data_IF_582360433831
#
_entry.id   IF_582360433831
#
_cell.length_a   1.000
_cell.length_b   1.000
_cell.length_c   1.000
_cell.angle_alpha   90.00
_cell.angle_beta   90.00
_cell.angle_gamma   90.00
#
_symmetry.space_group_name_H-M   'P 1'
#
loop_
_entity.id
_entity.type
_entity.pdbx_description
1 polymer ?
#
# COMPACT_ATOMS: atom_id res chain seq x y z
N UNK A 1 -6.83 -9.86 21.64
CA UNK A 1 -5.87 -10.14 20.44
C UNK A 1 -5.57 -9.04 19.88
N UNK A 2 -5.69 -8.46 18.95
CA UNK A 2 -5.32 -7.25 18.68
C UNK A 2 -4.74 -6.31 19.48
N UNK A 3 -4.89 -5.77 21.06
CA UNK A 3 -4.26 -5.22 22.35
C UNK A 3 -3.32 -5.51 22.55
N UNK A 4 -2.76 -6.99 23.14
CA UNK A 4 -1.97 -7.49 23.28
C UNK A 4 -0.67 -7.48 22.14
N UNK A 5 -1.11 -7.36 20.68
CA UNK A 5 -0.59 -7.62 19.43
C UNK A 5 0.71 -6.23 19.55
N UNK A 6 -0.26 -5.15 19.83
CA UNK A 6 0.04 -3.90 19.82
C UNK A 6 0.96 -3.62 20.98
N UNK A 7 1.01 -3.87 22.18
CA UNK A 7 1.54 -4.32 23.27
C UNK A 7 2.69 -4.82 23.11
N UNK A 8 2.63 -6.29 22.65
CA UNK A 8 4.25 -6.72 21.81
C UNK A 8 5.12 -5.90 21.06
N UNK A 9 4.32 -5.53 19.92
CA UNK A 9 5.30 -4.63 18.95
C UNK A 9 5.49 -2.92 19.74
N UNK A 10 4.67 -2.50 20.29
CA UNK A 10 5.47 -1.26 20.90
C UNK A 10 6.92 -1.78 21.89
N UNK A 11 6.49 -2.70 22.82
CA UNK A 11 7.75 -3.57 23.18
C UNK A 11 8.51 -3.63 23.15
N UNK A 12 9.02 -4.33 21.50
CA UNK A 12 9.69 -4.52 20.66
C UNK A 12 10.37 -3.37 19.72
N UNK A 13 9.58 -1.84 20.49
CA UNK A 13 10.36 -0.79 19.30
C UNK A 13 9.75 -0.26 18.71
N UNK A 14 8.54 -1.17 17.82
CA UNK A 14 7.74 -0.93 16.48
C UNK A 14 6.95 1.01 17.07
N UNK A 15 6.76 1.19 15.92
CA UNK A 15 6.56 2.73 16.33
C UNK A 15 4.94 2.86 15.58
N UNK A 16 4.15 2.00 16.57
CA UNK A 16 2.25 1.81 16.23
C UNK A 16 1.82 3.33 16.53
N UNK A 17 0.84 3.50 15.44
CA UNK A 17 0.03 4.53 15.86
C UNK A 17 -1.53 4.37 16.32
N UNK A 18 -2.04 3.57 16.10
CA UNK A 18 -3.12 2.67 16.07
C UNK A 18 -3.48 1.39 15.57
N UNK A 19 -4.78 1.06 16.00
CA UNK A 19 -5.06 -0.34 15.14
C UNK A 19 -6.62 -0.16 15.18
N UNK A 20 -7.67 -0.71 14.19
CA UNK A 20 -9.10 -0.53 14.07
C UNK A 20 -9.65 -2.23 13.62
N UNK A 21 -11.27 -1.64 13.68
CA UNK A 21 -11.73 -3.24 13.03
C UNK A 21 -11.88 -2.12 11.82
N UNK A 22 -11.53 -3.31 10.56
CA UNK A 22 -12.16 -2.63 9.22
C UNK A 22 -13.34 -3.23 9.02
N UNK A 23 -13.67 -2.82 7.62
CA UNK A 23 -15.66 -2.86 7.07
C UNK A 23 -15.73 -4.63 6.63
N UNK A 24 -14.77 -5.21 6.95
CA UNK A 24 -14.80 -7.13 6.28
C UNK A 24 -15.00 -7.60 8.10
N UNK A 25 -16.29 -7.94 7.41
CA UNK A 25 -16.81 -8.69 8.57
C UNK A 25 -18.04 -10.00 8.21
N UNK A 26 -17.95 -11.13 7.90
CA UNK A 26 -18.51 -12.38 7.44
C UNK A 26 -18.27 -13.64 8.20
N UNK A 27 -19.24 -14.40 7.61
CA UNK A 27 -19.12 -15.89 8.02
C UNK A 27 -19.08 -16.55 6.78
N UNK A 28 -17.93 -17.88 7.04
CA UNK A 28 -17.70 -18.19 5.92
C UNK A 28 -17.62 -19.90 6.42
N UNK A 29 -17.98 -20.78 6.08
CA UNK A 29 -17.68 -22.17 6.61
C UNK A 29 -18.06 -22.36 7.83
N UNK A 30 -18.57 -21.68 8.74
CA UNK A 30 -18.68 -21.73 10.29
C UNK A 30 -17.79 -20.87 10.89
N UNK A 31 -16.80 -20.48 10.04
CA UNK A 31 -15.87 -19.16 10.76
C UNK A 31 -16.57 -17.60 10.66
N UNK A 32 -15.73 -17.34 11.62
CA UNK A 32 -15.93 -16.01 11.75
C UNK A 32 -14.66 -14.72 11.25
N UNK A 33 -14.83 -14.00 10.19
CA UNK A 33 -13.92 -13.13 9.47
C UNK A 33 -14.11 -11.82 9.93
N UNK A 34 -13.16 -11.53 10.75
CA UNK A 34 -12.79 -10.10 10.99
C UNK A 34 -11.35 -9.45 10.49
N UNK A 35 -11.63 -8.90 9.48
CA UNK A 35 -10.67 -7.45 9.47
C UNK A 35 -10.32 -6.50 10.14
N UNK A 36 -8.87 -6.18 10.35
CA UNK A 36 -8.31 -5.45 11.24
C UNK A 36 -7.24 -4.64 10.72
N UNK A 37 -7.20 -3.18 10.87
CA UNK A 37 -5.65 -3.10 10.32
C UNK A 37 -4.81 -2.34 11.70
N UNK A 38 -3.56 -2.18 11.14
CA UNK A 38 -2.94 -1.37 12.21
C UNK A 38 -1.76 -0.46 11.43
N UNK A 39 -1.89 0.62 11.70
CA UNK A 39 -1.04 1.77 11.54
C UNK A 39 0.24 1.93 11.90
N UNK A 40 0.74 2.24 11.07
CA UNK A 40 2.94 2.44 11.93
C UNK A 40 2.55 4.66 11.75
N UNK A 41 3.71 4.56 13.14
CA UNK A 41 3.46 6.06 12.81
C UNK A 41 5.19 5.95 11.77
N UNK A 42 5.71 7.20 11.05
CA UNK A 42 6.38 7.28 10.01
C UNK A 42 7.91 7.04 10.96
N UNK A 43 8.82 6.15 10.29
CA UNK A 43 10.33 5.81 10.60
C UNK A 43 11.01 5.79 8.74
N UNK A 44 12.21 5.52 9.25
CA UNK A 44 13.15 5.26 8.28
C UNK A 44 12.79 4.27 7.68
N UNK A 45 12.73 3.95 5.99
CA UNK A 45 12.93 3.26 5.18
C UNK A 45 13.14 1.55 5.27
N UNK A 46 14.08 1.63 5.48
CA UNK A 46 14.87 0.49 6.00
C UNK A 46 13.80 -0.22 7.45
N UNK A 47 14.43 0.68 8.53
CA UNK A 47 12.96 0.42 9.59
C UNK A 47 11.31 0.01 9.09
N UNK A 48 10.84 0.59 8.42
CA UNK A 48 9.74 0.55 7.90
C UNK A 48 9.60 -1.17 7.68
N UNK A 49 10.44 -1.25 6.67
CA UNK A 49 10.34 -2.87 6.57
C UNK A 49 10.58 -4.11 7.50
N UNK A 50 11.33 -3.96 8.45
CA UNK A 50 11.57 -4.50 9.52
C UNK A 50 10.60 -4.64 10.54
N UNK A 51 10.06 -3.49 10.93
CA UNK A 51 8.85 -3.21 11.52
C UNK A 51 7.80 -4.14 11.03
N UNK A 52 7.37 -4.16 9.48
CA UNK A 52 6.46 -4.56 9.06
C UNK A 52 6.14 -6.10 9.30
N UNK A 53 7.71 -6.72 8.82
CA UNK A 53 8.06 -7.78 9.09
C UNK A 53 7.90 -8.43 10.39
N UNK A 54 8.19 -8.13 11.51
CA UNK A 54 8.50 -7.95 13.27
C UNK A 54 6.37 -8.18 13.57
N UNK A 55 5.71 -7.32 12.42
CA UNK A 55 4.53 -7.08 12.54
C UNK A 55 3.67 -8.14 12.53
N UNK A 56 3.93 -9.10 11.10
CA UNK A 56 3.20 -10.15 10.36
C UNK A 56 3.06 -11.19 11.86
N UNK A 57 5.17 -11.55 12.07
CA UNK A 57 5.20 -11.99 12.82
C UNK A 57 4.45 -12.41 14.35
N UNK A 58 4.59 -11.46 15.22
CA UNK A 58 4.01 -10.91 16.28
C UNK A 58 2.01 -11.36 16.18
N UNK A 59 2.26 -11.05 15.19
CA UNK A 59 0.54 -10.98 14.76
C UNK A 59 0.37 -12.40 14.76
N UNK A 60 0.58 -13.26 14.11
CA UNK A 60 0.47 -14.90 13.96
C UNK A 60 0.72 -15.56 15.28
N UNK A 61 1.87 -15.01 16.01
CA UNK A 61 1.81 -15.90 17.38
C UNK A 61 1.14 -15.57 18.36
N UNK A 62 0.86 -14.07 18.79
CA UNK A 62 -0.49 -13.68 19.98
C UNK A 62 -2.00 -14.37 18.98
N UNK A 63 -2.03 -14.84 17.49
CA UNK A 63 -3.30 -15.12 17.60
C UNK A 63 -3.31 -16.87 17.46
N UNK A 64 -2.27 -17.62 17.59
CA UNK A 64 -1.87 -18.85 17.89
C UNK A 64 -2.27 -19.38 19.07
N UNK A 65 -1.88 -18.42 20.31
CA UNK A 65 -2.06 -18.21 21.80
C UNK A 65 -3.40 -18.05 22.20
N UNK A 66 -4.59 -17.96 20.89
CA UNK A 66 -6.28 -17.37 21.44
C UNK A 66 -6.41 -17.93 20.54
N UNK A 67 -5.98 -19.45 19.83
CA UNK A 67 -6.56 -20.68 19.00
C UNK A 67 -7.12 -19.48 18.00
N UNK A 68 -6.61 -18.84 17.02
CA UNK A 68 -7.50 -17.90 16.12
C UNK A 68 -6.58 -17.93 15.09
N UNK A 69 -7.10 -17.91 13.48
CA UNK A 69 -5.91 -17.39 12.50
C UNK A 69 -5.80 -16.48 12.23
N UNK A 70 -4.47 -15.74 11.78
CA UNK A 70 -4.17 -14.97 10.86
C UNK A 70 -4.00 -15.12 9.63
N UNK A 71 -4.60 -13.92 8.71
CA UNK A 71 -4.25 -14.04 7.11
C UNK A 71 -4.26 -12.64 6.76
N UNK A 72 -2.79 -12.66 5.91
CA UNK A 72 -2.91 -11.62 5.44
C UNK A 72 -3.12 -11.92 3.84
N UNK A 73 -3.35 -12.42 3.34
CA UNK A 73 -4.19 -12.72 2.08
C UNK A 73 -4.89 -11.52 1.24
N UNK A 74 -4.59 -11.07 0.34
CA UNK A 74 -5.30 -9.62 -0.17
C UNK A 74 -6.80 -10.21 -0.23
N UNK A 75 -7.05 -11.08 -0.55
CA UNK A 75 -8.33 -11.78 -1.26
C UNK A 75 -9.00 -13.02 -0.12
N UNK A 76 -9.08 -13.17 0.97
CA UNK A 76 -10.22 -14.81 1.58
C UNK A 76 -11.67 -14.73 1.19
N UNK A 77 -12.03 -13.95 0.61
CA UNK A 77 -13.56 -14.46 -0.06
C UNK A 77 -13.97 -13.32 -1.06
N UNK A 78 -14.44 -13.73 -2.53
CA UNK A 78 -15.11 -13.29 -3.48
C UNK A 78 -16.08 -12.21 -3.37
N UNK A 79 -16.31 -11.01 -3.78
CA UNK A 79 -17.52 -10.22 -3.03
C UNK A 79 -17.73 -9.59 -1.70
N UNK A 80 -16.61 -9.84 -0.96
CA UNK A 80 -16.16 -9.55 0.20
C UNK A 80 -14.98 -8.33 0.36
N UNK A 81 -14.86 -7.75 0.86
CA UNK A 81 -13.64 -6.47 1.03
C UNK A 81 -12.04 -7.05 1.09
N UNK A 82 -11.10 -6.23 0.20
CA UNK A 82 -9.84 -7.48 0.28
C UNK A 82 -9.11 -6.55 1.47
N UNK A 83 -7.76 -7.46 1.52
CA UNK A 83 -6.86 -6.37 2.55
C UNK A 83 -5.50 -5.97 1.41
N UNK A 84 -5.54 -4.88 1.86
CA UNK A 84 -4.79 -3.64 1.70
C UNK A 84 -3.84 -3.63 2.59
N UNK A 85 -2.19 -3.21 2.18
CA UNK A 85 -1.16 -2.56 2.67
C UNK A 85 -0.97 -1.51 2.33
N UNK A 86 -1.10 -0.63 2.49
CA UNK A 86 -0.86 0.93 1.89
C UNK A 86 0.52 1.37 2.47
N UNK A 87 1.05 2.00 1.46
CA UNK A 87 2.07 2.69 2.09
C UNK A 87 2.16 3.96 2.19
N UNK A 88 2.22 4.72 3.01
CA UNK A 88 2.40 5.85 3.70
C UNK A 88 3.56 6.55 3.58
N UNK A 89 3.79 7.42 2.19
CA UNK A 89 5.29 8.32 2.38
C UNK A 89 5.62 9.82 2.55
N UNK A 90 6.62 10.05 3.36
CA UNK A 90 6.84 11.42 3.20
C UNK A 90 8.10 11.90 2.67
N UNK A 91 8.79 12.86 2.15
CA UNK A 91 10.23 13.18 1.87
C UNK A 91 10.82 14.32 3.20
N UNK A 92 11.75 13.75 3.93
CA UNK A 92 12.37 14.60 4.56
C UNK A 92 13.27 15.17 4.94
N UNK A 93 13.60 16.44 4.73
CA UNK A 93 15.00 17.37 4.86
C UNK A 93 15.76 18.06 5.90
N UNK A 94 16.50 18.00 6.44
CA UNK A 94 16.70 19.07 7.59
C UNK A 94 15.64 18.76 8.88
N UNK A 95 14.99 17.42 8.65
CA UNK A 95 13.76 17.34 9.69
C UNK A 95 12.42 18.18 9.59
N UNK A 96 12.29 18.57 7.83
CA UNK A 96 11.29 19.09 7.90
C UNK A 96 10.74 18.22 6.57
N UNK A 97 9.75 18.23 6.66
CA UNK A 97 8.82 17.21 5.50
C UNK A 97 8.07 18.38 4.65
N UNK A 98 8.63 17.63 3.08
CA UNK A 98 9.12 18.24 1.83
C UNK A 98 7.66 18.56 1.21
N UNK A 99 6.32 17.33 1.58
CA UNK A 99 5.30 17.37 1.05
C UNK A 99 4.63 18.61 0.96
N UNK A 100 4.55 19.27 2.01
CA UNK A 100 3.63 20.27 2.11
C UNK A 100 4.30 21.88 2.90
N UNK A 101 3.67 22.66 2.41
CA UNK A 101 3.84 24.15 2.91
C UNK A 101 3.18 24.50 3.94
N UNK A 102 1.81 24.03 4.14
CA UNK A 102 0.66 24.02 4.76
C UNK A 102 -0.07 24.88 4.17
N UNK A 103 0.31 25.44 2.79
CA UNK A 103 -0.82 25.76 2.15
C UNK A 103 -1.61 25.00 1.01
N UNK A 104 -0.74 23.93 0.87
CA UNK A 104 -1.03 22.86 -0.23
C UNK A 104 0.00 21.99 -0.47
N UNK A 105 0.02 20.97 -1.20
CA UNK A 105 1.03 20.21 -1.83
C UNK A 105 2.46 20.69 -2.66
N UNK A 106 3.51 20.29 -2.07
CA UNK A 106 4.64 20.97 -2.55
C UNK A 106 4.96 20.69 -4.55
N UNK A 107 5.88 21.39 -4.92
CA UNK A 107 6.34 20.66 -6.26
C UNK A 107 6.82 19.33 -6.01
N UNK A 108 7.69 19.26 -4.95
CA UNK A 108 8.47 17.90 -4.99
C UNK A 108 7.45 17.21 -4.42
N UNK A 109 6.53 17.23 -3.87
CA UNK A 109 5.46 16.57 -3.70
C UNK A 109 4.63 15.40 -5.23
N UNK A 110 4.68 16.69 -5.75
CA UNK A 110 3.64 15.90 -7.27
C UNK A 110 4.54 15.38 -8.11
N UNK A 111 6.34 15.52 -8.26
CA UNK A 111 6.81 15.51 -8.61
C UNK A 111 7.49 13.57 -8.23
N UNK A 112 7.35 13.22 -6.57
CA UNK A 112 6.97 11.83 -6.31
C UNK A 112 5.88 10.89 -6.75
N UNK A 113 5.06 11.34 -6.83
CA UNK A 113 3.28 11.44 -7.73
C UNK A 113 3.73 10.89 -8.89
N UNK A 114 4.09 11.66 -9.90
CA UNK A 114 4.63 11.40 -11.15
C UNK A 114 5.61 10.13 -10.82
N UNK A 115 6.37 10.23 -10.14
CA UNK A 115 7.27 9.20 -10.37
C UNK A 115 6.44 7.84 -10.62
N UNK A 116 5.28 7.42 -8.65
CA UNK A 116 4.72 6.96 -8.70
C UNK A 116 3.39 6.13 -9.53
N UNK A 117 3.35 7.02 -10.37
CA UNK A 117 2.31 6.95 -11.34
C UNK A 117 3.07 6.12 -12.67
N UNK A 118 4.07 6.73 -12.46
CA UNK A 118 4.94 6.13 -13.71
C UNK A 118 5.74 4.66 -13.49
N UNK A 119 5.81 4.26 -12.82
CA UNK A 119 6.12 2.84 -12.03
C UNK A 119 5.30 2.12 -11.56
N UNK A 120 3.86 2.35 -11.48
CA UNK A 120 2.72 2.05 -11.22
C UNK A 120 2.53 0.26 -11.28
N UNK A 121 2.87 0.24 -12.65
CA UNK A 121 2.56 -1.37 -13.08
C UNK A 121 3.61 -2.26 -12.95
N UNK A 122 4.87 -1.41 -12.86
CA UNK A 122 5.81 -2.71 -12.40
C UNK A 122 5.99 -2.45 -10.80
N UNK A 123 5.73 -1.31 -10.08
CA UNK A 123 5.65 -1.88 -8.81
C UNK A 123 4.45 -2.76 -8.31
N UNK A 124 3.43 -2.96 -8.95
CA UNK A 124 2.94 -4.26 -8.34
C UNK A 124 3.37 -5.52 -8.75
N UNK A 125 4.61 -5.87 -8.92
CA UNK A 125 5.48 -6.67 -9.33
C UNK A 125 5.86 -7.04 -7.48
N UNK A 126 6.72 -6.60 -6.98
CA UNK A 126 6.65 -6.54 -5.58
C UNK A 126 5.57 -6.23 -5.01
N UNK A 127 4.75 -5.35 -5.23
CA UNK A 127 3.59 -5.33 -3.74
C UNK A 127 2.49 -6.31 -4.38
N UNK A 128 1.84 -6.62 -5.26
CA UNK A 128 0.74 -7.55 -5.46
C UNK A 128 1.13 -8.98 -5.91
N UNK A 129 2.12 -9.75 -5.17
CA UNK A 129 2.89 -10.99 -5.43
C UNK A 129 2.15 -12.75 -6.05
N UNK A 130 1.03 -12.32 -5.81
CA UNK A 130 0.02 -13.91 -5.77
C UNK A 130 -1.19 -13.55 -7.03
N UNK A 131 -1.38 -14.35 -7.17
CA UNK A 131 -3.43 -14.20 -8.08
C UNK A 131 -4.52 -13.60 -7.35
N UNK A 132 -4.18 -14.29 -6.42
CA UNK A 132 -5.60 -13.61 -5.39
C UNK A 132 -5.56 -11.78 -5.34
N UNK A 133 -4.40 -11.28 -4.99
CA UNK A 133 -4.02 -10.16 -4.95
C UNK A 133 -5.00 -9.29 -6.61
N UNK A 134 -5.04 -9.39 -7.43
CA UNK A 134 -5.34 -9.27 -8.61
C UNK A 134 -7.27 -9.93 -8.50
N UNK A 135 -7.59 -10.55 -7.85
CA UNK A 135 -9.19 -10.30 -7.17
C UNK A 135 -9.13 -9.48 -6.23
N UNK A 136 -8.51 -8.59 -5.57
CA UNK A 136 -8.67 -7.81 -4.85
C UNK A 136 -8.88 -5.90 -5.72
N UNK A 137 -7.54 -6.38 -6.73
CA UNK A 137 -7.47 -5.16 -7.50
C UNK A 137 -8.68 -4.60 -8.48
N UNK A 138 -9.96 -4.61 -8.07
CA UNK A 138 -11.19 -4.79 -8.88
C UNK A 138 -12.05 -3.69 -8.47
N UNK A 139 -12.62 -3.06 -9.35
CA UNK A 139 -13.44 -1.55 -9.32
C UNK A 139 -14.60 -1.67 -7.88
N UNK A 140 -14.80 -0.60 -7.23
CA UNK A 140 -15.51 -0.88 -6.76
C UNK A 140 -16.11 -1.80 -5.20
N UNK A 141 -14.37 -1.98 -5.23
CA UNK A 141 -14.00 -2.58 -3.66
C UNK A 141 -12.78 -1.86 -3.04
N UNK A 142 -12.88 -0.54 -2.82
CA UNK A 142 -11.52 0.20 -2.05
C UNK A 142 -10.50 -0.32 -2.65
N UNK A 143 -10.07 -0.77 -3.95
CA UNK A 143 -9.27 -0.98 -4.25
C UNK A 143 -8.77 -0.14 -5.81
N UNK A 144 -7.61 0.25 -5.88
CA UNK A 144 -7.30 1.03 -6.97
C UNK A 144 -7.15 0.16 -8.47
N UNK A 145 -7.76 0.17 -9.63
CA UNK A 145 -7.87 -0.57 -10.74
C UNK A 145 -6.61 0.72 -11.77
N UNK A 146 -6.94 1.89 -11.38
CA UNK A 146 -6.65 3.10 -12.81
C UNK A 146 -5.10 3.70 -11.96
N UNK A 147 -4.01 3.88 -13.07
CA UNK A 147 -2.80 4.83 -12.81
C UNK A 147 -3.40 6.41 -12.73
N UNK A 148 -3.81 6.56 -11.43
CA UNK A 148 -4.20 8.33 -11.26
C UNK A 148 -3.60 8.69 -9.44
N UNK A 149 -4.25 10.11 -9.26
CA UNK A 149 -4.23 10.44 -8.19
C UNK A 149 -5.23 11.22 -8.01
N UNK A 150 -5.20 11.68 -6.31
CA UNK A 150 -6.49 12.61 -6.13
C UNK A 150 -6.20 12.83 -4.13
N UNK A 151 -6.63 14.18 -3.97
CA UNK A 151 -6.93 14.55 -2.80
C UNK A 151 -8.42 13.61 -1.86
N UNK A 152 -7.64 12.87 -0.95
CA UNK A 152 -8.99 12.68 0.34
C UNK A 152 -9.85 11.42 -0.47
N UNK A 153 -9.44 10.95 -1.97
CA UNK A 153 -10.36 10.24 -3.03
C UNK A 153 -9.85 8.80 -2.63
N UNK A 154 -10.53 8.23 -2.58
CA UNK A 154 -10.41 6.38 -1.87
C UNK A 154 -10.20 5.55 -3.30
N UNK A 155 -10.94 6.34 -4.45
CA UNK A 155 -10.45 5.19 -6.08
C UNK A 155 -9.21 5.29 -6.51
N UNK A 156 -8.58 6.05 -6.43
CA UNK A 156 -7.60 6.35 -6.52
C UNK A 156 -6.12 5.69 -6.57
N UNK A 157 -5.22 5.15 -7.33
CA UNK A 157 -3.99 4.65 -6.65
C UNK A 157 -3.05 5.32 -5.58
N UNK A 158 -2.87 6.36 -6.17
CA UNK A 158 -2.36 7.36 -5.14
C UNK A 158 -2.74 8.65 -4.16
N UNK A 159 -2.93 8.16 -3.00
CA UNK A 159 -3.86 8.83 -2.53
C UNK A 159 -3.55 10.03 -1.46
N UNK A 160 -3.30 11.30 -1.46
CA UNK A 160 -2.96 12.22 -0.95
C UNK A 160 -4.28 12.37 0.68
N UNK A 161 -3.65 11.73 1.92
CA UNK A 161 -4.54 12.29 2.62
C UNK A 161 -4.69 13.09 3.31
N UNK A 162 -5.84 13.51 4.65
CA UNK A 162 -6.01 14.86 5.19
C UNK A 162 -4.78 14.74 6.21
N UNK A 163 -3.57 15.79 5.74
CA UNK A 163 -3.05 16.00 6.37
C UNK A 163 -2.68 17.06 7.80
N UNK A 164 -3.92 17.45 8.01
CA UNK A 164 -4.14 18.37 9.62
C UNK A 164 -3.66 20.01 9.14
N UNK A 165 -3.24 20.26 8.04
CA UNK A 165 -2.37 21.66 8.20
C UNK A 165 -3.21 22.84 8.52
N UNK A 166 -2.12 23.51 9.19
CA UNK A 166 -3.13 25.14 9.81
C UNK A 166 -4.06 24.47 10.77
N UNK A 167 -4.31 23.66 11.50
CA UNK A 167 -5.04 23.31 12.89
C UNK A 167 -4.06 24.01 13.88
N UNK A 168 -5.06 25.00 14.19
CA UNK A 168 -4.81 25.30 15.79
C UNK A 168 -5.15 24.50 16.72
N UNK A 169 -4.86 24.78 18.02
CA UNK A 169 -4.95 24.10 19.40
C UNK A 169 -6.14 24.17 19.91
N UNK A 170 -7.20 24.92 19.34
CA UNK A 170 -8.58 25.82 19.78
C UNK A 170 -9.41 24.74 20.26
N UNK A 171 -9.56 23.42 19.08
CA UNK A 171 -10.57 22.08 19.57
C UNK A 171 -10.51 21.11 20.47
N UNK A 172 -9.08 21.67 20.55
CA UNK A 172 -8.07 20.56 21.85
C UNK A 172 -7.81 20.94 23.03
N UNK A 173 -7.74 22.60 23.28
CA UNK A 173 -7.90 23.00 24.30
C UNK A 173 -9.94 23.28 25.00
N UNK A 174 -10.70 23.59 23.96
CA UNK A 174 -12.39 23.42 24.14
C UNK A 174 -12.42 21.94 24.85
N UNK A 175 -11.62 20.87 24.56
CA UNK A 175 -12.24 19.62 24.64
C UNK A 175 -11.18 19.09 25.96
N UNK A 176 -10.17 19.58 26.17
CA UNK A 176 -9.24 19.25 27.33
C UNK A 176 -8.82 20.87 27.74
N UNK A 177 -9.98 21.27 28.68
CA UNK A 177 -9.35 22.38 29.11
C UNK A 177 -8.33 22.53 30.22
N UNK A 178 -8.37 21.24 30.94
CA UNK A 178 -7.25 21.12 31.99
C UNK A 178 -5.74 20.62 31.65
N UNK A 179 -5.82 20.26 30.50
CA UNK A 179 -4.58 19.86 29.48
C UNK A 179 -3.67 20.57 29.32
N UNK A 180 -2.27 20.73 29.85
CA UNK A 180 -1.42 22.01 29.02
C UNK A 180 -1.60 21.97 27.68
N UNK A 181 -1.29 23.22 26.91
CA UNK A 181 -1.30 23.32 25.29
C UNK A 181 -0.30 22.08 24.99
N UNK A 182 -0.88 21.46 23.10
CA UNK A 182 0.11 20.57 23.05
C UNK A 182 1.56 21.89 21.93
N UNK A 183 2.57 21.44 22.47
CA UNK A 183 3.25 21.98 22.07
C UNK A 183 3.63 21.48 20.39
N UNK A 184 3.58 21.86 19.52
CA UNK A 184 4.15 21.13 18.48
C UNK A 184 2.77 20.38 17.80
N UNK A 185 1.45 20.87 17.13
CA UNK A 185 0.84 20.16 16.39
C UNK A 185 1.54 20.03 14.89
N UNK A 186 1.77 18.68 14.65
CA UNK A 186 2.30 18.54 13.72
C UNK A 186 1.85 19.23 12.46
N UNK A 187 2.38 20.44 12.01
CA UNK A 187 1.98 20.77 10.83
C UNK A 187 2.59 19.92 9.38
N UNK A 188 3.26 18.83 9.91
CA UNK A 188 4.14 18.41 9.39
C UNK A 188 3.67 16.84 9.27
N UNK A 189 2.09 16.32 9.26
CA UNK A 189 2.03 15.07 9.17
C UNK A 189 1.47 14.43 8.00
N UNK A 190 1.49 15.64 6.51
CA UNK A 190 1.10 15.26 5.20
C UNK A 190 2.04 14.19 4.73
N UNK A 191 1.47 13.06 4.16
CA UNK A 191 2.13 12.00 3.68
C UNK A 191 1.63 11.99 2.58
N UNK A 192 1.61 10.51 1.22
CA UNK A 192 1.21 10.41 0.04
C UNK A 192 1.27 8.87 0.06
N UNK A 193 -0.04 8.78 -0.23
CA UNK A 193 -0.15 6.95 0.06
C UNK A 193 -0.36 6.61 -1.34
N UNK A 194 0.33 5.15 -1.22
CA UNK A 194 0.87 4.21 -2.72
C UNK A 194 -0.77 2.95 -1.71
N UNK A 195 -1.93 2.64 -2.53
CA UNK A 195 -2.75 1.89 -2.43
C UNK A 195 -2.78 0.20 -2.66
N UNK A 196 -2.49 0.41 -3.93
CA UNK A 196 -2.32 -1.26 -4.76
C UNK A 196 -1.55 -2.11 -3.53
N UNK A 197 -0.69 -2.13 -2.86
CA UNK A 197 0.18 -3.04 -2.19
C UNK A 197 -0.74 -3.59 -1.28
N UNK A 198 -0.55 -5.16 -1.00
CA UNK A 198 -1.12 -5.51 -0.25
C UNK A 198 -0.20 -6.49 0.57
N UNK A 199 -0.74 -7.43 1.27
CA UNK A 199 0.09 -8.05 2.14
C UNK A 199 1.05 -9.10 2.02
N UNK A 200 0.70 -9.49 0.52
CA UNK A 200 1.40 -10.73 0.02
C UNK A 200 2.82 -9.74 -0.27
N UNK A 201 2.70 -8.21 -0.40
CA UNK A 201 4.25 -7.80 -1.02
C UNK A 201 5.38 -8.26 -0.27
N UNK A 202 6.51 -8.19 -1.53
CA UNK A 202 7.70 -8.76 -1.01
C UNK A 202 8.15 -7.17 -0.45
N UNK A 203 7.77 -6.64 0.81
CA UNK A 203 8.13 -5.74 1.75
C UNK A 203 9.15 -4.66 1.28
N UNK A 204 10.72 -5.21 1.48
CA UNK A 204 11.58 -4.62 1.44
C UNK A 204 12.06 -4.22 -0.29
N UNK A 205 11.41 -5.34 -1.11
CA UNK A 205 12.08 -5.22 -2.32
C UNK A 205 11.02 -3.76 -3.29
N UNK A 206 9.56 -3.44 -2.34
CA UNK A 206 8.11 -3.07 -2.46
C UNK A 206 9.02 -1.57 -2.19
N UNK A 207 9.69 -1.44 -0.71
CA UNK A 207 10.02 0.08 -0.25
C UNK A 207 11.43 0.23 -1.18
N UNK A 208 12.28 -0.70 -1.72
CA UNK A 208 13.04 -0.17 -2.90
C UNK A 208 12.83 0.25 -3.91
N UNK A 209 11.50 -0.56 -4.59
CA UNK A 209 11.24 0.06 -5.98
C UNK A 209 10.42 1.68 -5.35
N UNK A 210 9.85 1.51 -4.55
CA UNK A 210 8.97 3.22 -3.75
C UNK A 210 9.88 3.87 -3.90
N UNK A 211 11.41 3.93 -3.41
CA UNK A 211 12.84 5.12 -3.15
C UNK A 211 13.22 4.91 -4.52
N UNK A 212 13.01 4.03 -5.77
CA UNK A 212 13.81 4.37 -7.32
C UNK A 212 12.88 5.00 -7.57
N UNK A 213 11.20 4.91 -7.64
CA UNK A 213 10.02 5.78 -8.22
C UNK A 213 10.34 7.20 -7.24
N UNK A 214 10.31 6.98 -6.46
CA UNK A 214 10.45 8.87 -5.86
C UNK A 214 11.91 9.82 -6.28
N UNK A 215 13.04 8.91 -6.38
CA UNK A 215 13.86 9.17 -7.01
C UNK A 215 13.93 10.32 -8.32
N UNK A 216 13.49 8.81 -9.05
CA UNK A 216 13.60 9.27 -10.99
C UNK A 216 11.96 10.25 -10.97
N UNK A 217 11.15 10.27 -9.86
CA UNK A 217 10.17 11.56 -9.84
C UNK A 217 10.51 13.07 -9.79
N UNK A 218 11.25 12.70 -8.41
CA UNK A 218 12.60 14.06 -8.00
C UNK A 218 13.22 14.87 -9.12
N UNK A 219 14.01 13.96 -9.82
CA UNK A 219 14.72 13.97 -10.64
C UNK A 219 14.54 14.32 -12.59
N UNK A 220 13.92 13.49 -12.66
CA UNK A 220 13.06 13.31 -14.11
C UNK A 220 12.20 14.45 -14.72
N UNK A 221 12.70 15.04 -15.53
CA UNK A 221 12.01 16.72 -15.89
C UNK A 221 10.27 15.92 -16.31
N UNK A 222 9.39 17.11 -15.82
CA UNK A 222 8.36 16.77 -16.50
C UNK A 222 7.56 16.36 -15.55
N UNK A 223 7.58 15.69 -14.43
CA UNK A 223 6.99 14.56 -13.70
C UNK A 223 5.76 14.99 -12.79
N UNK A 224 6.55 16.38 -12.03
CA UNK A 224 4.53 16.96 -11.95
C UNK A 224 3.51 17.56 -12.39
N UNK A 225 4.37 18.22 -13.71
CA UNK A 225 3.12 18.16 -14.58
C UNK A 225 2.45 17.01 -15.18
N UNK A 226 2.98 15.87 -15.34
CA UNK A 226 2.29 14.46 -15.74
C UNK A 226 1.45 14.22 -14.48
N UNK A 227 1.91 14.31 -13.47
CA UNK A 227 1.16 14.15 -12.35
C UNK A 227 -0.40 15.10 -12.34
N UNK A 228 -0.51 16.46 -12.27
CA UNK A 228 -1.05 17.71 -12.75
C UNK A 228 -2.21 17.05 -13.56
N UNK A 229 -1.82 16.53 -14.96
CA UNK A 229 -2.53 15.88 -15.85
C UNK A 229 -3.56 14.51 -15.16
N UNK A 230 -3.08 13.88 -14.25
CA UNK A 230 -3.94 12.15 -13.89
C UNK A 230 -4.51 12.57 -12.68
N UNK A 231 -4.79 14.08 -11.86
CA UNK A 231 -5.34 14.10 -11.02
C UNK A 231 -6.80 13.67 -10.99
N UNK A 232 -7.36 13.09 -10.34
CA UNK A 232 -8.82 13.06 -9.57
C UNK A 232 -9.82 13.49 -9.34
N UNK A 233 -10.57 13.84 -9.33
CA UNK A 233 -11.21 14.50 -8.12
C UNK A 233 -12.95 13.64 -8.00
N UNK A 234 -13.46 12.82 -8.95
CA UNK A 234 -14.22 12.06 -8.73
C UNK A 234 -13.98 10.51 -8.51
N UNK A 235 -14.81 9.73 -8.94
CA UNK A 235 -14.64 8.33 -9.31
C UNK A 235 -13.64 8.13 -10.12
N UNK A 236 -12.85 7.37 -9.92
CA UNK A 236 -11.89 7.07 -10.87
C UNK A 236 -11.91 5.77 -11.83
N UNK A 237 -12.82 5.10 -11.24
CA UNK A 237 -13.50 3.93 -12.33
C UNK A 237 -14.14 4.41 -13.55
N UNK A 238 -14.86 5.76 -13.11
CA UNK A 238 -15.39 5.95 -14.34
C UNK A 238 -14.78 7.31 -14.94
N UNK A 239 -13.44 7.51 -14.97
CA UNK A 239 -12.74 8.49 -15.65
C UNK A 239 -12.02 7.41 -16.60
N UNK A 240 -12.63 8.28 -17.89
CA UNK A 240 -12.29 7.28 -19.33
C UNK A 240 -10.77 7.89 -19.72
N UNK A 241 -9.87 6.88 -20.13
CA UNK A 241 -8.49 7.35 -20.56
C UNK A 241 -7.42 7.22 -19.77
N UNK A 242 -7.48 6.27 -18.49
CA UNK A 242 -6.54 6.51 -17.31
C UNK A 242 -6.26 5.01 -17.47
N UNK A 243 -4.79 4.51 -17.89
CA UNK A 243 -3.98 3.54 -17.44
C UNK A 243 -4.35 2.70 -16.28
N UNK A 244 -4.45 1.47 -16.89
CA UNK A 244 -4.74 0.50 -16.17
C UNK A 244 -3.35 0.16 -15.38
N UNK A 245 -3.10 -0.69 -14.03
CA UNK A 245 -2.85 -1.56 -13.57
C UNK A 245 -2.94 -3.00 -13.91
N UNK A 246 -1.88 -3.80 -13.68
CA UNK A 246 -2.15 -4.96 -14.17
C UNK A 246 -3.17 -5.82 -13.93
N UNK A 247 -3.02 -7.03 -14.42
CA UNK A 247 -4.63 -7.65 -13.91
C UNK A 247 -4.16 -9.41 -13.46
N UNK A 248 -2.42 -9.28 -13.36
CA UNK A 248 -2.05 -10.67 -13.51
C UNK A 248 -0.81 -10.43 -12.61
N UNK A 249 -0.24 -11.39 -12.14
CA UNK A 249 1.50 -11.68 -11.93
C UNK A 249 2.10 -11.48 -12.86
N UNK A 250 1.54 -11.92 -14.04
CA UNK A 250 2.55 -12.51 -15.26
C UNK A 250 2.24 -11.19 -15.71
N UNK A 251 1.37 -10.14 -15.77
CA UNK A 251 1.21 -8.93 -16.42
C UNK A 251 1.95 -8.20 -16.17
N UNK A 252 2.01 -7.72 -14.37
CA UNK A 252 3.38 -7.54 -13.46
C UNK A 252 4.71 -7.55 -13.53
N UNK A 253 4.96 -8.38 -13.92
CA UNK A 253 5.99 -9.20 -14.20
C UNK A 253 6.90 -8.84 -15.50
N UNK A 254 6.20 -8.32 -16.79
CA UNK A 254 6.23 -8.27 -18.15
C UNK A 254 6.69 -6.32 -18.37
N UNK A 255 5.82 -5.64 -17.00
CA UNK A 255 5.93 -4.43 -16.94
C UNK A 255 7.33 -4.21 -16.03
N UNK A 256 7.65 -5.03 -15.22
CA UNK A 256 8.74 -4.71 -14.27
C UNK A 256 9.89 -4.90 -15.39
N UNK A 257 9.87 -6.02 -15.89
CA UNK A 257 11.06 -6.04 -17.11
C UNK A 257 10.94 -5.27 -18.16
N UNK A 258 10.17 -4.66 -18.55
CA UNK A 258 10.00 -3.23 -19.83
C UNK A 258 10.60 -2.14 -18.10
N UNK A 259 10.81 -1.86 -17.27
CA UNK A 259 11.46 -0.84 -16.67
C UNK A 259 12.95 -1.26 -15.69
N UNK A 260 13.05 -2.95 -16.15
CA UNK A 260 14.03 -2.83 -15.18
C UNK A 260 15.61 -1.84 -14.85
N UNK A 261 16.07 -1.15 -16.20
CA UNK A 261 16.99 -0.17 -16.09
C UNK A 261 16.36 0.87 -15.60
N UNK A 262 15.49 1.32 -14.84
CA UNK A 262 15.43 1.89 -13.81
C UNK A 262 15.53 1.69 -12.40
N UNK A 263 15.65 0.02 -11.71
CA UNK A 263 15.66 -0.82 -10.76
C UNK A 263 16.99 -0.56 -10.79
N UNK A 264 17.65 -1.14 -11.87
CA UNK A 264 19.10 -1.52 -11.54
C UNK A 264 19.99 -0.46 -11.90
N UNK A 265 19.61 0.62 -11.91
CA UNK A 265 20.08 2.04 -12.04
C UNK A 265 20.98 2.16 -11.00
N UNK A 266 22.50 2.80 -10.52
CA UNK A 266 22.76 2.93 -9.43
C UNK A 266 23.25 1.98 -8.52
N UNK A 267 23.11 0.46 -9.16
CA UNK A 267 23.05 -0.61 -8.17
C UNK A 267 22.24 -0.69 -7.16
N UNK A 268 20.98 0.23 -6.85
CA UNK A 268 19.79 -0.32 -6.02
C UNK A 268 19.14 -1.94 -5.86
N UNK A 269 19.05 -2.40 -6.85
CA UNK A 269 19.04 -3.78 -7.18
C UNK A 269 19.92 -4.71 -8.06
N UNK A 270 20.41 -5.55 -7.31
CA UNK A 270 21.42 -6.42 -7.82
C UNK A 270 20.82 -6.73 -9.69
N UNK A 271 22.06 -6.79 -10.31
CA UNK A 271 21.83 -7.71 -11.71
C UNK A 271 21.13 -9.02 -11.22
N UNK A 272 20.37 -9.35 -12.16
CA UNK A 272 19.67 -10.94 -12.09
C UNK A 272 18.78 -10.79 -10.82
N UNK A 273 18.35 -9.89 -9.99
CA UNK A 273 17.38 -10.26 -9.43
C UNK A 273 15.63 -9.58 -9.83
N UNK A 274 15.79 -8.43 -11.07
CA UNK A 274 14.98 -8.28 -11.48
C UNK A 274 14.38 -9.52 -12.66
N UNK A 275 14.97 -10.10 -13.31
CA UNK A 275 15.10 -11.93 -14.01
C UNK A 275 14.60 -12.95 -13.02
N UNK A 276 15.09 -13.02 -12.30
CA UNK A 276 14.70 -13.93 -11.13
C UNK A 276 13.17 -13.93 -10.72
N UNK A 277 13.00 -12.46 -10.26
CA UNK A 277 12.05 -12.18 -9.90
C UNK A 277 10.58 -12.03 -10.70
N UNK A 278 10.98 -11.72 -11.87
CA UNK A 278 9.96 -11.92 -12.85
C UNK A 278 9.87 -13.17 -13.51
N UNK A 279 10.49 -14.09 -13.45
CA UNK A 279 10.30 -15.36 -13.60
C UNK A 279 9.61 -16.39 -12.14
N UNK A 280 9.38 -15.77 -10.94
CA UNK A 280 8.76 -16.50 -10.24
C UNK A 280 7.29 -16.05 -10.43
N UNK A 281 7.39 -14.78 -10.63
CA UNK A 281 6.12 -14.26 -10.43
C UNK A 281 5.34 -14.88 -12.04
N UNK A 282 5.73 -15.18 -13.48
CA UNK A 282 5.33 -15.82 -14.53
C UNK A 282 5.13 -17.31 -13.83
N UNK A 283 5.92 -18.01 -13.27
CA UNK A 283 5.69 -19.58 -12.69
C UNK A 283 4.50 -19.70 -12.01
N UNK A 284 3.68 -18.70 -11.44
CA UNK A 284 2.29 -18.86 -10.97
C UNK A 284 1.26 -18.99 -11.59
N UNK A 285 1.81 -18.51 -13.14
CA UNK A 285 0.51 -19.30 -14.51
C UNK A 285 -0.78 -18.54 -14.54
N UNK A 286 -1.30 -17.33 -14.02
CA UNK A 286 -2.37 -16.32 -14.09
C UNK A 286 -2.54 -16.13 -14.79
N UNK A 287 -2.00 -15.98 -16.22
CA UNK A 287 -2.53 -14.92 -17.28
C UNK A 287 -3.54 -14.74 -18.05
N UNK A 288 -4.39 -16.13 -17.37
CA UNK A 288 -5.83 -15.97 -18.21
C UNK A 288 -6.56 -16.74 -16.80
N UNK A 289 -6.28 -15.77 -15.25
CA UNK A 289 -6.95 -16.18 -14.06
C UNK A 289 -8.55 -15.78 -14.05
N UNK A 290 -8.71 -14.93 -14.79
CA UNK A 290 -10.51 -14.41 -14.93
C UNK A 290 -11.21 -14.46 -15.89
N UNK A 291 -10.47 -15.28 -16.98
CA UNK A 291 -11.09 -16.41 -17.51
C UNK A 291 -11.45 -17.61 -17.27
N UNK A 292 -10.42 -18.39 -16.47
CA UNK A 292 -10.76 -19.39 -16.30
C UNK A 292 -11.25 -19.76 -14.79
N UNK A 293 -11.78 -18.46 -14.43
CA UNK A 293 -12.76 -18.40 -13.07
C UNK A 293 -13.96 -17.89 -13.09
N UNK A 294 -14.19 -17.22 -14.56
CA UNK A 294 -15.17 -17.23 -15.55
C UNK A 294 -15.55 -18.62 -16.03
N UNK A 295 -15.21 -19.15 -16.48
CA UNK A 295 -15.31 -20.31 -16.88
C UNK A 295 -15.32 -21.96 -16.07
N UNK A 296 -15.28 -21.32 -14.74
CA UNK A 296 -14.93 -22.50 -13.70
C UNK A 296 -14.08 -23.51 -13.91
N UNK A 297 -12.93 -22.95 -14.41
CA UNK A 297 -12.18 -24.22 -14.80
C UNK A 297 -10.92 -23.86 -13.57
N UNK A 298 -11.11 -22.96 -12.65
CA UNK A 298 -10.29 -22.69 -11.98
C UNK A 298 -11.10 -22.62 -10.04
N UNK A 299 -10.86 -23.05 -9.41
CA UNK A 299 -11.73 -22.81 -8.42
C UNK A 299 -11.58 -21.66 -7.46
N UNK A 300 -12.47 -20.67 -7.27
CA UNK A 300 -11.31 -19.63 -6.52
C UNK A 300 -11.50 -19.70 -4.84
N UNK A 301 -12.18 -20.44 -4.63
CA UNK A 301 -12.27 -21.53 -2.87
C UNK A 301 -10.41 -22.15 -2.68
N UNK A 302 -10.26 -22.82 -3.82
CA UNK A 302 -8.99 -23.63 -3.72
C UNK A 302 -7.71 -22.47 -4.14
N UNK A 303 -8.37 -21.44 -5.07
CA UNK A 303 -7.21 -20.25 -5.31
C UNK A 303 -6.67 -19.66 -3.93
N UNK A 304 -7.88 -18.60 -3.40
CA UNK A 304 -7.69 -18.37 -2.00
C UNK A 304 -7.16 -19.09 -0.61
N UNK A 305 -7.68 -20.31 -0.49
CA UNK A 305 -6.88 -21.56 0.33
C UNK A 305 -5.44 -21.62 0.28
N UNK A 306 -5.02 -21.77 -1.56
CA UNK A 306 -4.01 -21.90 -1.36
C UNK A 306 -2.76 -20.84 -1.17
N UNK A 307 -3.55 -19.60 -1.25
CA UNK A 307 -2.86 -18.44 -0.66
C UNK A 307 -3.42 -17.67 0.96
N UNK A 308 -4.15 -18.27 1.76
CA UNK A 308 -4.57 -17.90 2.58
C UNK A 308 -3.59 -17.57 3.66
N UNK A 309 -2.67 -17.88 3.82
CA UNK A 309 -1.31 -17.84 4.03
C UNK A 309 -0.69 -16.85 3.97
N UNK A 310 -0.10 -16.49 2.88
CA UNK A 310 0.66 -16.23 2.23
C UNK A 310 0.89 -14.57 2.99
N UNK A 311 1.82 -14.06 3.06
CA UNK A 311 3.01 -12.74 3.59
C UNK A 311 3.47 -12.79 4.90
#
# INVERSE_FOLDING_TARGET
MRTQALSHLVSMGCAVKYAHSEVGNFVSDGRQMIQQEIEFLPVDVCEAGDQMVLAKWVLREVAHSYGIEVSFSPKIAVGQAGSGMHFHTRLVKDGVNQFSTGAGLTEDALKVIGGYLTHAASLTAFGNTVPTSFLRLVPHQEAPTSICWGDRNRSVLVRVPLGWQNVDDSMFRDANPNEPPIRGLPNDSQTIELRSPDGSAAVHLLLAGVTVAARLGLTQPGMADYARCRKVDGDASQTPGLDQLPSSCFEAAGRLLAQREDYEALGVFPAGLIDSWASRLVELGDVHLRDDLADSRVSVVELVDRYFHIG
#
